data_IF_293532959040
#
_entry.id   IF_293532959040
#
_cell.length_a   1.000
_cell.length_b   1.000
_cell.length_c   1.000
_cell.angle_alpha   90.00
_cell.angle_beta   90.00
_cell.angle_gamma   90.00
#
_symmetry.space_group_name_H-M   'P 1'
#
loop_
_entity.id
_entity.type
_entity.pdbx_description
1 polymer ?
#
# COMPACT_ATOMS: atom_id res chain seq x y z
N UNK A 1 1.84 -5.58 -41.29
CA UNK A 1 1.90 -5.10 -39.69
C UNK A 1 3.18 -5.06 -39.37
N UNK A 2 3.67 -3.54 -39.40
CA UNK A 2 5.00 -3.39 -38.42
C UNK A 2 4.65 -4.15 -37.03
N UNK A 3 5.20 -5.17 -36.59
CA UNK A 3 5.06 -5.95 -34.76
C UNK A 3 5.06 -4.20 -34.64
N UNK A 4 4.54 -3.69 -33.36
CA UNK A 4 4.58 -2.82 -32.18
C UNK A 4 5.86 -3.19 -31.34
N UNK A 5 6.76 -2.75 -31.48
CA UNK A 5 8.02 -2.77 -30.58
C UNK A 5 7.67 -1.58 -28.93
N UNK A 6 8.24 -2.52 -28.34
CA UNK A 6 8.33 -1.07 -26.89
C UNK A 6 10.02 -0.79 -26.81
N UNK A 7 9.72 0.32 -26.07
CA UNK A 7 10.90 0.72 -25.69
C UNK A 7 11.60 0.16 -24.74
N UNK A 8 13.22 0.10 -24.57
CA UNK A 8 13.65 -1.17 -23.96
C UNK A 8 14.12 -0.17 -22.39
N UNK A 9 14.92 -0.79 -22.05
CA UNK A 9 15.07 -0.27 -20.68
C UNK A 9 16.16 0.63 -20.63
N UNK A 10 17.14 -0.24 -21.40
CA UNK A 10 18.41 0.52 -22.07
C UNK A 10 18.13 1.56 -22.95
N UNK A 11 17.25 1.34 -24.14
CA UNK A 11 16.68 3.06 -24.69
C UNK A 11 16.43 3.77 -23.47
N UNK A 12 15.62 3.70 -22.34
CA UNK A 12 15.12 4.41 -21.55
C UNK A 12 16.42 5.54 -20.91
N UNK A 13 17.30 4.94 -20.74
CA UNK A 13 18.82 4.87 -19.74
C UNK A 13 19.57 6.06 -21.09
N UNK A 14 19.63 5.53 -22.27
CA UNK A 14 20.33 6.86 -23.21
C UNK A 14 19.20 7.71 -23.11
N UNK A 15 18.36 8.03 -23.18
CA UNK A 15 17.35 9.21 -23.13
C UNK A 15 17.57 9.84 -21.98
N UNK A 16 17.40 9.04 -20.95
CA UNK A 16 17.80 10.00 -19.33
C UNK A 16 19.17 10.78 -19.93
N UNK A 17 20.09 10.05 -20.60
CA UNK A 17 21.68 10.49 -20.64
C UNK A 17 21.02 12.17 -21.91
N UNK A 18 20.49 11.78 -22.99
CA UNK A 18 20.33 12.96 -23.75
C UNK A 18 19.72 13.95 -23.30
N UNK A 19 18.58 14.39 -22.71
CA UNK A 19 18.16 15.00 -21.95
C UNK A 19 18.58 15.68 -20.70
N UNK A 20 19.85 15.12 -20.29
CA UNK A 20 20.39 15.59 -18.94
C UNK A 20 19.52 15.18 -17.66
N UNK A 21 18.64 14.27 -17.82
CA UNK A 21 17.59 13.95 -16.54
C UNK A 21 18.35 14.08 -14.94
N UNK A 22 18.27 14.74 -14.43
CA UNK A 22 18.68 15.00 -12.89
C UNK A 22 18.62 12.99 -12.03
N UNK A 23 19.65 12.47 -11.69
CA UNK A 23 19.37 11.54 -10.76
C UNK A 23 18.09 11.50 -10.27
N UNK A 24 17.72 12.28 -9.58
CA UNK A 24 16.90 12.30 -8.46
C UNK A 24 15.39 12.08 -9.12
N UNK A 25 15.38 12.51 -10.44
CA UNK A 25 14.32 12.37 -11.07
C UNK A 25 14.27 10.90 -11.89
N UNK A 26 15.21 10.34 -12.12
CA UNK A 26 15.35 8.86 -12.69
C UNK A 26 15.34 8.10 -11.33
N UNK A 27 15.84 8.55 -9.82
CA UNK A 27 15.45 7.39 -8.85
C UNK A 27 14.34 7.33 -8.84
N UNK A 28 13.22 8.87 -8.86
CA UNK A 28 11.59 8.84 -9.42
C UNK A 28 11.33 7.80 -10.15
N UNK A 29 11.51 7.92 -11.17
CA UNK A 29 11.18 6.84 -12.60
C UNK A 29 11.27 5.84 -12.17
N UNK A 30 12.19 5.23 -11.98
CA UNK A 30 12.52 3.94 -11.34
C UNK A 30 11.45 3.30 -10.18
N UNK A 31 11.33 4.14 -9.21
CA UNK A 31 10.33 3.86 -8.25
C UNK A 31 8.91 3.68 -8.61
N UNK A 32 8.34 4.56 -9.37
CA UNK A 32 7.10 4.80 -10.08
C UNK A 32 6.81 3.69 -10.93
N UNK A 33 8.06 3.19 -12.15
CA UNK A 33 8.08 2.01 -12.57
C UNK A 33 7.96 0.80 -11.99
N UNK A 34 8.89 0.54 -11.06
CA UNK A 34 8.16 -0.40 -9.97
C UNK A 34 7.36 -0.47 -8.97
N UNK A 35 6.90 0.32 -8.48
CA UNK A 35 5.27 0.58 -8.06
C UNK A 35 4.23 -0.12 -9.36
N UNK A 36 4.35 0.71 -10.33
CA UNK A 36 2.90 0.45 -11.05
C UNK A 36 3.26 -1.05 -11.76
N UNK A 37 4.66 -1.69 -11.90
CA UNK A 37 4.78 -3.44 -11.99
C UNK A 37 4.36 -4.10 -11.08
N UNK A 38 4.50 -4.27 -9.99
CA UNK A 38 4.26 -4.52 -8.57
C UNK A 38 2.60 -4.54 -8.87
N UNK A 39 1.84 -3.43 -8.55
CA UNK A 39 0.15 -3.15 -9.07
C UNK A 39 -0.53 -4.29 -10.15
N UNK A 40 -0.08 -3.66 -11.31
CA UNK A 40 -0.16 -4.84 -12.11
C UNK A 40 -0.01 -5.98 -12.26
N UNK A 41 0.82 -6.46 -11.70
CA UNK A 41 1.50 -7.82 -11.58
C UNK A 41 0.24 -8.12 -10.74
N UNK A 42 -0.13 -7.98 -9.79
CA UNK A 42 -1.05 -8.59 -8.74
C UNK A 42 -2.79 -8.63 -9.41
N UNK A 43 -2.74 -7.61 -10.00
CA UNK A 43 -4.03 -7.53 -10.60
C UNK A 43 -4.04 -8.64 -11.86
N UNK A 44 -3.54 -8.80 -12.99
CA UNK A 44 -2.85 -10.08 -13.82
C UNK A 44 -3.07 -11.59 -12.66
N UNK A 45 -2.53 -11.29 -11.49
CA UNK A 45 -2.98 -12.63 -11.09
C UNK A 45 -4.49 -12.70 -10.49
N UNK A 46 -5.03 -11.62 -10.60
CA UNK A 46 -6.61 -11.34 -10.24
C UNK A 46 -8.02 -11.59 -11.65
N UNK A 47 -6.74 -12.08 -12.70
CA UNK A 47 -7.57 -12.11 -13.99
C UNK A 47 -7.66 -10.69 -14.59
N UNK A 48 -6.85 -9.64 -14.60
CA UNK A 48 -6.34 -8.70 -15.51
C UNK A 48 -5.33 -9.12 -17.08
N UNK A 49 -5.23 -8.33 -17.76
CA UNK A 49 -3.97 -8.64 -18.82
C UNK A 49 -3.59 -7.18 -18.69
N UNK A 50 -2.69 -7.08 -18.01
CA UNK A 50 -1.76 -6.00 -18.65
C UNK A 50 -0.66 -6.01 -19.22
N UNK A 51 -0.12 -5.38 -20.30
CA UNK A 51 0.85 -5.36 -20.80
C UNK A 51 2.30 -4.44 -19.83
N UNK A 52 2.51 -5.37 -18.87
CA UNK A 52 3.78 -5.37 -17.92
C UNK A 52 5.22 -4.59 -18.50
N UNK A 53 5.03 -4.81 -19.80
CA UNK A 53 6.28 -4.26 -20.38
C UNK A 53 5.83 -3.11 -20.59
N UNK A 54 5.06 -2.34 -21.52
CA UNK A 54 4.43 -1.13 -21.42
C UNK A 54 4.45 -0.57 -20.34
N UNK A 55 3.66 -1.01 -19.45
CA UNK A 55 3.68 -0.45 -18.15
C UNK A 55 5.25 -0.10 -17.32
N UNK A 56 6.13 -0.52 -17.68
CA UNK A 56 7.77 -0.74 -17.04
C UNK A 56 8.40 0.16 -17.89
N UNK A 57 8.41 0.52 -18.77
CA UNK A 57 8.95 1.75 -19.91
C UNK A 57 8.36 3.10 -19.69
N UNK A 58 7.23 2.95 -19.59
CA UNK A 58 6.49 3.97 -19.38
C UNK A 58 6.55 4.87 -18.44
N UNK A 59 6.81 3.69 -17.15
CA UNK A 59 7.30 4.19 -15.71
C UNK A 59 8.61 5.13 -15.49
N UNK A 60 9.48 4.09 -16.20
CA UNK A 60 10.35 4.73 -16.61
C UNK A 60 10.73 6.23 -17.34
N UNK A 61 10.09 6.35 -18.00
CA UNK A 61 10.34 7.66 -19.22
C UNK A 61 9.32 8.57 -18.82
N UNK A 62 8.30 8.71 -17.96
CA UNK A 62 7.06 9.65 -18.14
C UNK A 62 7.71 11.02 -17.47
N UNK A 63 9.13 11.20 -16.42
CA UNK A 63 9.40 12.44 -16.34
C UNK A 63 10.88 12.54 -16.75
N UNK A 64 11.23 12.14 -18.31
CA UNK A 64 12.51 12.11 -19.03
C UNK A 64 13.16 13.68 -18.92
N UNK A 65 11.96 14.54 -19.88
CA UNK A 65 12.05 15.70 -19.94
C UNK A 65 12.10 16.52 -18.57
N UNK A 66 12.24 16.25 -17.47
CA UNK A 66 11.26 17.02 -16.30
C UNK A 66 12.34 18.16 -16.17
N UNK A 67 13.08 18.76 -16.75
CA UNK A 67 13.83 19.70 -17.00
C UNK A 67 12.91 21.21 -17.90
N UNK A 68 12.46 20.67 -19.16
CA UNK A 68 11.73 21.43 -20.08
C UNK A 68 10.14 21.41 -19.70
N UNK A 69 9.68 23.11 -19.75
CA UNK A 69 8.68 23.30 -19.93
C UNK A 69 7.60 22.48 -20.23
N UNK A 70 6.52 22.00 -19.95
CA UNK A 70 5.40 20.96 -20.19
C UNK A 70 6.00 19.83 -20.73
N UNK A 71 7.14 19.38 -19.74
CA UNK A 71 7.43 18.60 -19.80
C UNK A 71 6.93 16.85 -20.69
N UNK A 72 6.21 16.89 -20.18
CA UNK A 72 5.10 15.51 -20.52
C UNK A 72 4.85 15.39 -21.69
N UNK A 73 4.38 16.95 -22.40
CA UNK A 73 4.16 17.17 -24.09
C UNK A 73 5.52 16.95 -25.28
N UNK A 74 6.40 17.45 -24.57
CA UNK A 74 7.75 17.41 -24.92
C UNK A 74 8.37 15.81 -24.91
N UNK A 75 8.50 15.29 -23.59
CA UNK A 75 8.79 13.36 -23.45
C UNK A 75 7.68 12.63 -24.87
N UNK A 76 6.08 13.05 -24.58
CA UNK A 76 5.07 12.43 -25.48
C UNK A 76 5.69 12.79 -27.09
N UNK A 77 5.72 13.88 -28.03
CA UNK A 77 6.19 14.24 -28.73
C UNK A 77 7.66 13.80 -29.69
N UNK A 78 8.66 13.32 -28.52
CA UNK A 78 9.84 12.53 -28.80
C UNK A 78 9.43 11.21 -29.10
N UNK A 79 8.64 10.35 -27.85
CA UNK A 79 8.24 9.07 -28.05
C UNK A 79 7.81 9.17 -29.42
N UNK A 80 6.55 9.64 -29.86
CA UNK A 80 6.04 9.63 -31.25
C UNK A 80 6.67 9.90 -32.34
N UNK A 81 7.84 10.66 -31.96
CA UNK A 81 8.73 10.74 -33.65
C UNK A 81 9.19 9.66 -33.73
N UNK A 82 9.41 9.11 -32.57
CA UNK A 82 10.52 7.53 -32.56
C UNK A 82 10.16 6.24 -32.79
N UNK A 83 8.51 6.47 -32.25
CA UNK A 83 7.55 5.58 -32.91
C UNK A 83 7.28 4.85 -31.77
N UNK A 84 7.22 5.15 -30.55
CA UNK A 84 6.71 4.73 -29.57
C UNK A 84 5.45 5.57 -28.91
N UNK A 85 4.67 4.61 -29.96
CA UNK A 85 2.99 5.50 -30.01
C UNK A 85 2.65 5.60 -28.73
N UNK A 86 2.29 4.31 -27.84
CA UNK A 86 1.82 3.80 -26.64
C UNK A 86 2.24 4.47 -25.59
N UNK A 87 3.82 4.43 -25.40
CA UNK A 87 4.45 5.27 -24.59
C UNK A 87 4.26 6.38 -24.64
N UNK A 88 4.10 7.37 -25.65
CA UNK A 88 3.79 8.25 -26.04
C UNK A 88 2.28 9.25 -24.94
N UNK A 89 1.26 7.89 -25.66
CA UNK A 89 0.03 8.15 -24.95
C UNK A 89 -0.17 8.23 -23.83
N UNK A 90 0.90 7.18 -23.05
CA UNK A 90 0.63 7.00 -21.73
C UNK A 90 1.24 8.13 -20.61
N UNK A 91 2.58 8.79 -21.15
CA UNK A 91 3.65 10.02 -20.94
C UNK A 91 2.51 11.34 -20.97
N UNK A 92 2.16 11.44 -22.33
CA UNK A 92 1.23 12.62 -22.58
C UNK A 92 0.03 12.92 -21.49
N UNK A 93 -0.41 12.32 -20.62
CA UNK A 93 -1.33 12.23 -20.13
C UNK A 93 -1.13 12.28 -18.52
N UNK A 94 0.20 11.97 -17.98
CA UNK A 94 0.21 11.47 -16.61
C UNK A 94 0.23 12.75 -15.45
N UNK A 95 0.35 14.01 -16.08
CA UNK A 95 0.31 14.78 -15.06
C UNK A 95 -1.12 15.14 -14.83
N UNK A 96 -2.22 15.19 -15.78
CA UNK A 96 -3.56 15.31 -15.60
C UNK A 96 -4.31 14.00 -15.53
N UNK A 97 -4.38 13.12 -15.91
CA UNK A 97 -5.28 11.70 -16.17
C UNK A 97 -6.00 12.03 -14.58
N UNK A 98 -7.34 11.53 -15.10
CA UNK A 98 -8.32 11.13 -14.49
C UNK A 98 -8.72 9.80 -14.66
N UNK A 99 -9.23 8.98 -13.31
CA UNK A 99 -9.15 8.05 -13.16
C UNK A 99 -10.57 7.19 -13.65
N UNK A 100 -10.85 6.55 -14.31
CA UNK A 100 -12.48 6.11 -14.56
C UNK A 100 -13.07 5.31 -13.60
N UNK A 101 -13.30 4.31 -14.50
CA UNK A 101 -14.50 2.81 -13.41
C UNK A 101 -13.48 2.04 -13.36
N UNK A 102 -13.42 1.10 -12.42
CA UNK A 102 -12.06 -0.15 -12.47
C UNK A 102 -12.35 -1.07 -13.78
N UNK A 103 -13.38 -1.68 -14.43
CA UNK A 103 -13.56 -1.55 -15.47
C UNK A 103 -12.74 -1.55 -16.67
N UNK A 104 -12.77 -0.31 -16.71
CA UNK A 104 -12.33 0.16 -18.00
C UNK A 104 -10.74 0.82 -18.05
N UNK A 105 -10.00 -0.09 -16.43
CA UNK A 105 -8.45 -0.03 -16.05
C UNK A 105 -7.62 -0.24 -16.81
N UNK A 106 -6.81 0.92 -17.36
CA UNK A 106 -5.71 0.13 -18.39
C UNK A 106 -4.06 0.27 -18.10
N UNK A 107 -3.05 0.33 -18.38
CA UNK A 107 -1.73 0.67 -18.31
C UNK A 107 -1.73 2.20 -17.87
N UNK A 108 -2.01 3.00 -18.45
CA UNK A 108 -1.78 4.85 -18.58
C UNK A 108 -1.95 4.60 -16.77
N UNK A 109 -3.59 4.23 -16.42
CA UNK A 109 -4.07 3.97 -15.12
C UNK A 109 -2.69 3.59 -14.06
N UNK A 110 -2.47 2.76 -14.25
CA UNK A 110 -1.03 2.27 -13.42
C UNK A 110 0.07 3.13 -13.54
N UNK A 111 0.30 3.60 -14.02
CA UNK A 111 1.53 4.78 -14.43
C UNK A 111 0.98 5.60 -13.59
N UNK A 112 -0.09 6.19 -14.17
CA UNK A 112 -0.64 7.30 -13.50
C UNK A 112 -0.47 7.36 -12.05
N UNK A 113 -1.05 6.12 -11.43
CA UNK A 113 -1.49 5.77 -10.04
C UNK A 113 -0.23 5.87 -9.19
N UNK A 114 0.63 5.06 -9.95
CA UNK A 114 2.34 5.02 -9.04
C UNK A 114 2.72 6.19 -8.98
N UNK A 115 2.83 7.30 -9.71
CA UNK A 115 3.35 8.22 -9.84
C UNK A 115 2.96 9.26 -8.75
N UNK A 116 1.68 8.91 -8.58
CA UNK A 116 1.07 9.85 -7.47
C UNK A 116 0.94 8.88 -6.21
N UNK A 117 1.99 7.90 -5.78
CA UNK A 117 1.87 7.04 -4.58
C UNK A 117 3.22 7.05 -4.57
N UNK A 118 4.28 7.59 -4.99
CA UNK A 118 5.73 7.33 -4.67
C UNK A 118 6.20 9.03 -4.70
N UNK A 119 7.22 9.13 -3.83
CA UNK A 119 7.75 10.31 -3.52
C UNK A 119 9.35 9.77 -3.33
N UNK A 120 9.65 11.30 -4.07
CA UNK A 120 11.35 11.08 -3.98
C UNK A 120 11.56 9.54 -5.18
N UNK A 121 12.23 8.38 -4.62
CA UNK A 121 12.71 7.02 -4.89
C UNK A 121 11.91 6.03 -3.56
N UNK A 122 10.78 6.58 -3.06
CA UNK A 122 10.23 5.66 -2.19
C UNK A 122 8.82 5.63 -2.63
N UNK A 123 7.88 4.61 -2.37
CA UNK A 123 6.66 4.43 -2.06
C UNK A 123 6.30 4.60 -0.94
N UNK A 124 5.37 5.66 -0.64
CA UNK A 124 5.22 6.07 0.77
C UNK A 124 3.13 6.26 0.69
N UNK A 125 2.54 5.85 -0.31
CA UNK A 125 1.20 5.74 -0.44
C UNK A 125 0.56 7.41 -0.44
N UNK A 126 -0.75 7.21 -0.67
CA UNK A 126 -1.36 8.69 -0.94
C UNK A 126 -1.32 9.56 0.08
N UNK A 127 -1.67 9.27 1.33
CA UNK A 127 -1.87 10.03 2.40
C UNK A 127 -0.50 11.28 2.54
N UNK A 128 1.07 10.31 2.52
CA UNK A 128 2.10 11.02 3.25
C UNK A 128 2.38 11.79 1.90
N UNK A 129 2.14 10.90 0.60
CA UNK A 129 2.29 12.24 -0.94
C UNK A 129 1.69 13.49 -0.70
N UNK A 130 0.45 12.98 -0.85
CA UNK A 130 -0.33 14.46 -0.44
C UNK A 130 -0.15 15.52 0.55
N UNK A 131 0.54 14.66 1.47
CA UNK A 131 0.96 15.93 2.39
C UNK A 131 2.16 16.40 2.25
N UNK A 132 3.06 15.52 2.04
CA UNK A 132 4.13 16.04 1.81
C UNK A 132 3.80 17.30 0.44
N UNK A 133 2.85 17.33 -0.56
CA UNK A 133 2.53 18.38 -1.68
C UNK A 133 1.78 19.31 -0.89
N UNK A 134 1.66 19.10 -0.36
CA UNK A 134 0.47 20.10 0.87
C UNK A 134 1.34 21.41 1.36
N UNK A 135 2.46 20.58 1.85
CA UNK A 135 3.44 21.06 2.73
C UNK A 135 4.54 21.96 2.38
N UNK A 136 4.67 22.07 0.64
CA UNK A 136 5.35 22.09 -0.06
C UNK A 136 5.62 23.62 0.06
N UNK A 137 7.12 24.58 0.18
CA UNK A 137 7.18 25.79 0.15
C UNK A 137 6.48 26.36 -1.31
N UNK A 138 5.34 27.54 -1.26
CA UNK A 138 5.14 28.13 -2.24
C UNK A 138 3.70 27.99 -2.64
N UNK A 139 3.18 27.24 -2.11
CA UNK A 139 1.38 26.43 -2.10
C UNK A 139 0.42 27.38 -2.26
N UNK A 140 -0.58 27.58 -2.88
CA UNK A 140 -1.82 28.48 -2.78
C UNK A 140 -2.89 27.50 -2.32
N UNK A 141 -3.93 28.23 -1.52
CA UNK A 141 -5.03 27.46 -0.98
C UNK A 141 -5.62 26.69 -2.14
N UNK A 142 -5.94 27.16 -2.89
CA UNK A 142 -6.34 26.95 -4.45
C UNK A 142 -5.82 25.40 -4.63
N UNK A 143 -4.41 25.23 -4.59
CA UNK A 143 -3.93 24.31 -4.92
C UNK A 143 -4.15 22.99 -3.79
N UNK A 144 -4.02 23.64 -2.96
CA UNK A 144 -4.34 22.34 -1.79
C UNK A 144 -5.49 22.55 -1.71
N UNK A 145 -6.70 23.06 -2.28
CA UNK A 145 -8.01 22.37 -2.48
C UNK A 145 -8.25 21.39 -3.22
N UNK A 146 -7.64 21.34 -4.66
CA UNK A 146 -7.36 20.93 -5.14
C UNK A 146 -6.75 19.16 -5.30
N UNK A 147 -5.58 19.50 -4.14
CA UNK A 147 -4.92 17.98 -3.77
C UNK A 147 -5.29 17.05 -2.87
N UNK A 148 -6.74 18.15 -1.72
CA UNK A 148 -7.39 16.95 -1.08
C UNK A 148 -8.66 16.79 -2.00
N UNK A 149 -9.27 17.33 -2.68
CA UNK A 149 -10.15 16.72 -3.60
C UNK A 149 -9.71 15.23 -4.65
N UNK A 150 -8.76 15.49 -5.59
CA UNK A 150 -7.72 14.52 -5.87
C UNK A 150 -7.19 13.53 -4.90
N UNK A 151 -6.76 13.54 -3.98
CA UNK A 151 -6.96 12.41 -2.67
C UNK A 151 -8.42 11.65 -2.49
N UNK A 152 -9.44 12.03 -2.26
CA UNK A 152 -10.15 11.49 -1.85
C UNK A 152 -10.48 10.70 -3.44
N UNK A 153 -10.37 11.44 -4.48
CA UNK A 153 -10.91 10.89 -5.67
C UNK A 153 -9.88 9.45 -5.89
N UNK A 154 -8.49 9.49 -6.13
CA UNK A 154 -7.32 8.56 -5.94
C UNK A 154 -7.85 7.18 -4.65
N UNK A 155 -8.20 7.83 -3.51
CA UNK A 155 -8.26 6.77 -2.50
C UNK A 155 -9.96 5.82 -3.05
N UNK A 156 -10.74 6.39 -3.69
CA UNK A 156 -11.91 5.72 -4.16
C UNK A 156 -11.47 4.27 -5.26
N UNK A 157 -10.98 5.08 -6.03
CA UNK A 157 -9.86 4.55 -7.23
C UNK A 157 -9.17 3.03 -6.62
N UNK A 158 -8.38 3.32 -5.81
CA UNK A 158 -7.59 2.82 -4.83
C UNK A 158 -8.65 1.60 -4.06
N UNK A 159 -9.53 1.54 -3.51
CA UNK A 159 -10.48 0.95 -3.03
C UNK A 159 -11.04 -0.17 -3.97
N UNK A 160 -11.14 0.35 -4.75
CA UNK A 160 -11.92 -0.35 -6.21
C UNK A 160 -10.67 -1.57 -6.72
N UNK A 161 -9.52 -1.17 -6.77
CA UNK A 161 -8.24 -1.96 -7.50
C UNK A 161 -8.62 -3.27 -5.93
N UNK A 162 -8.48 -2.83 -4.65
CA UNK A 162 -8.22 -3.12 -3.77
C UNK A 162 -9.07 -4.57 -3.14
N UNK A 163 -10.53 -3.96 -3.67
CA UNK A 163 -11.49 -4.94 -4.03
C UNK A 163 -11.14 -5.93 -4.63
N UNK A 164 -10.83 -5.97 -6.07
CA UNK A 164 -10.43 -6.54 -7.51
C UNK A 164 -9.20 -7.45 -6.69
N UNK A 165 -8.00 -7.12 -6.04
CA UNK A 165 -7.10 -7.96 -5.44
C UNK A 165 -6.97 -8.73 -4.13
N UNK A 166 -8.13 -8.13 -3.60
CA UNK A 166 -8.12 -9.01 -2.18
C UNK A 166 -7.59 -8.65 -1.14
N UNK A 167 -6.97 -7.63 -1.25
CA UNK A 167 -5.49 -7.17 -0.45
C UNK A 167 -5.62 -5.45 -0.55
N UNK A 168 -4.65 -4.83 0.46
CA UNK A 168 -4.19 -2.90 0.61
C UNK A 168 -3.40 -3.14 -0.31
N UNK A 169 -3.29 -2.03 -1.48
CA UNK A 169 -2.32 -1.72 -2.39
C UNK A 169 -0.67 -1.64 -1.44
N UNK A 170 -0.85 -0.94 -0.36
CA UNK A 170 0.53 -0.46 0.54
C UNK A 170 0.79 -1.91 1.36
N UNK A 171 0.20 -3.03 1.42
CA UNK A 171 0.75 -4.37 1.46
C UNK A 171 1.45 -5.06 0.59
N UNK A 172 0.89 -4.46 -0.64
CA UNK A 172 2.08 -5.01 -1.83
C UNK A 172 3.77 -4.96 -1.58
N UNK A 173 4.09 -3.13 -0.80
CA UNK A 173 5.12 -2.78 -0.71
C UNK A 173 5.28 -2.66 0.83
N UNK A 174 4.89 -3.66 1.19
CA UNK A 174 5.34 -4.36 2.64
C UNK A 174 6.41 -5.04 2.47
N UNK A 175 7.45 -4.69 3.34
CA UNK A 175 8.35 -6.49 3.81
C UNK A 175 7.33 -7.70 4.60
N UNK A 176 8.00 -8.79 3.80
CA UNK A 176 7.23 -10.17 4.21
C UNK A 176 7.39 -10.47 5.87
N UNK A 177 6.26 -10.45 6.50
CA UNK A 177 6.30 -11.00 7.88
C UNK A 177 7.22 -11.67 8.13
N UNK A 178 8.14 -12.76 7.12
CA UNK A 178 9.45 -13.94 7.77
C UNK A 178 10.29 -13.20 7.54
N UNK A 179 10.91 -11.40 6.92
CA UNK A 179 11.74 -10.65 6.81
C UNK A 179 11.74 -10.14 8.68
N UNK A 180 10.51 -9.30 9.30
CA UNK A 180 10.55 -9.45 10.66
C UNK A 180 10.97 -9.77 11.25
N UNK A 181 10.15 -11.39 11.20
CA UNK A 181 10.58 -12.24 12.40
C UNK A 181 11.99 -12.40 12.39
N UNK A 182 12.51 -12.40 11.43
CA UNK A 182 14.02 -12.60 11.16
C UNK A 182 14.80 -11.76 12.27
N UNK A 183 14.46 -11.16 12.70
CA UNK A 183 14.89 -9.52 13.30
C UNK A 183 14.54 -9.23 14.46
N UNK A 184 13.46 -10.29 14.97
CA UNK A 184 12.97 -10.26 16.43
C UNK A 184 13.68 -11.17 17.52
N UNK A 185 13.85 -11.38 18.70
CA UNK A 185 13.95 -12.09 19.21
C UNK A 185 13.13 -13.54 19.50
N UNK A 186 11.55 -13.11 19.79
CA UNK A 186 11.06 -13.87 19.89
C UNK A 186 9.94 -14.06 19.15
N UNK A 187 10.73 -14.86 17.47
CA UNK A 187 9.33 -14.70 16.64
C UNK A 187 8.19 -15.42 16.99
N UNK A 188 8.48 -15.94 17.63
CA UNK A 188 6.82 -17.30 18.47
C UNK A 188 6.10 -16.64 18.44
N UNK A 189 6.48 -15.54 19.40
CA UNK A 189 5.13 -14.58 19.38
C UNK A 189 4.27 -14.35 18.53
N UNK A 190 4.27 -14.44 17.48
CA UNK A 190 3.96 -14.02 15.97
C UNK A 190 3.96 -14.69 14.82
N UNK A 191 3.69 -16.33 14.97
CA UNK A 191 3.87 -17.06 14.25
C UNK A 191 2.11 -17.91 14.41
N UNK A 192 1.74 -17.74 15.58
CA UNK A 192 0.14 -18.46 15.24
C UNK A 192 0.61 -19.88 15.58
N UNK A 193 -0.43 -20.73 15.08
CA UNK A 193 -0.53 -22.36 14.87
C UNK A 193 -0.30 -22.63 16.08
N UNK A 194 -0.53 -22.45 17.29
CA UNK A 194 -1.23 -22.99 18.74
C UNK A 194 -1.88 -24.14 18.79
N UNK A 195 -1.78 -25.45 19.79
CA UNK A 195 -2.72 -25.83 19.83
C UNK A 195 -4.17 -25.88 20.40
N UNK A 196 -5.04 -25.62 19.34
CA UNK A 196 -6.73 -25.24 19.49
C UNK A 196 -6.97 -23.63 18.89
N UNK A 197 -5.94 -23.58 17.89
CA UNK A 197 -6.23 -22.23 17.14
C UNK A 197 -7.37 -22.68 16.29
N UNK A 198 -8.19 -21.02 15.64
CA UNK A 198 -9.56 -21.67 15.35
C UNK A 198 -9.14 -20.40 14.47
N UNK A 199 -9.18 -21.19 12.12
CA UNK A 199 -8.57 -20.70 11.04
C UNK A 199 -10.14 -20.54 10.76
N UNK A 200 -10.46 -19.66 10.47
CA UNK A 200 -11.73 -19.58 9.50
C UNK A 200 -11.26 -18.73 8.47
N UNK A 201 -12.05 -18.95 7.25
CA UNK A 201 -12.13 -18.02 6.21
C UNK A 201 -12.61 -16.83 6.50
N UNK A 202 -12.49 -15.68 6.34
CA UNK A 202 -13.25 -14.50 6.33
C UNK A 202 -14.27 -14.08 5.28
N UNK A 203 -13.84 -14.74 4.40
CA UNK A 203 -15.34 -14.66 3.41
C UNK A 203 -16.29 -15.47 3.52
N UNK A 204 -16.81 -16.89 4.69
CA UNK A 204 -17.59 -17.46 4.96
C UNK A 204 -17.96 -16.70 6.20
N UNK A 205 -17.82 -15.71 7.10
CA UNK A 205 -18.32 -15.09 8.01
C UNK A 205 -19.06 -14.00 8.08
N UNK A 206 -19.99 -13.56 8.38
CA UNK A 206 -20.69 -12.21 8.89
C UNK A 206 -19.29 -11.39 9.60
N UNK A 207 -18.68 -11.58 10.40
CA UNK A 207 -18.04 -11.28 11.48
C UNK A 207 -16.92 -11.13 11.64
N UNK A 208 -15.94 -9.60 11.74
CA UNK A 208 -14.49 -10.61 11.98
C UNK A 208 -14.28 -9.29 13.35
N UNK A 209 -13.51 -10.52 14.41
CA UNK A 209 -13.45 -9.44 15.61
C UNK A 209 -11.36 -9.97 15.73
N UNK A 210 -11.39 -8.67 15.65
CA UNK A 210 -10.11 -8.76 16.47
C UNK A 210 -9.99 -8.43 17.98
N UNK A 211 -9.67 -9.60 18.83
CA UNK A 211 -9.39 -9.50 20.18
C UNK A 211 -8.06 -9.30 21.03
N UNK A 212 -8.23 -8.43 21.45
CA UNK A 212 -6.67 -8.12 21.49
C UNK A 212 -6.74 -8.21 23.36
N UNK A 213 -5.47 -8.60 23.71
CA UNK A 213 -4.67 -8.25 25.27
C UNK A 213 -3.95 -7.53 24.92
N UNK A 214 -4.00 -6.48 25.85
CA UNK A 214 -3.09 -5.24 25.47
C UNK A 214 -1.62 -5.10 26.74
N UNK A 215 -0.98 -6.39 26.52
CA UNK A 215 0.59 -6.46 26.78
C UNK A 215 1.12 -8.22 25.67
N UNK A 216 2.35 -8.46 26.16
CA UNK A 216 2.89 -9.48 25.93
C UNK A 216 2.18 -10.66 25.00
N UNK A 217 2.65 -11.61 24.74
CA UNK A 217 2.01 -12.20 24.01
C UNK A 217 2.12 -13.66 25.33
N UNK A 218 3.32 -13.65 25.90
CA UNK A 218 2.86 -14.50 27.11
C UNK A 218 1.84 -14.21 28.05
N UNK A 219 1.92 -13.10 28.40
CA UNK A 219 1.21 -12.62 29.53
C UNK A 219 -0.26 -12.94 28.83
N UNK A 220 -1.18 -12.60 27.80
CA UNK A 220 -1.78 -12.83 27.14
C UNK A 220 -2.67 -14.20 27.29
N UNK A 221 -1.69 -15.18 26.75
CA UNK A 221 -2.12 -16.47 26.51
C UNK A 221 -2.00 -16.84 27.78
N UNK A 222 -1.33 -16.66 28.79
CA UNK A 222 -1.90 -17.20 30.22
C UNK A 222 -3.39 -16.70 30.77
N UNK A 223 -3.93 -15.86 29.96
CA UNK A 223 -4.90 -15.42 30.59
C UNK A 223 -6.11 -16.24 30.23
N UNK A 224 -7.08 -16.52 31.37
CA UNK A 224 -8.05 -17.75 31.04
C UNK A 224 -9.20 -17.01 30.63
N UNK A 225 -9.84 -15.49 30.59
CA UNK A 225 -10.72 -15.10 30.07
C UNK A 225 -10.47 -14.55 28.62
N UNK A 226 -9.66 -14.00 28.13
CA UNK A 226 -9.54 -14.29 26.84
C UNK A 226 -9.41 -15.33 25.77
N UNK A 227 -8.93 -16.53 26.12
CA UNK A 227 -9.47 -18.40 25.67
C UNK A 227 -10.82 -18.45 25.66
N UNK A 228 -11.18 -18.01 26.78
CA UNK A 228 -12.73 -18.43 27.34
C UNK A 228 -13.66 -17.65 25.97
N UNK A 229 -13.71 -15.93 25.75
CA UNK A 229 -14.08 -15.24 25.18
C UNK A 229 -13.82 -15.52 23.21
N UNK A 230 -12.74 -15.79 23.38
CA UNK A 230 -12.13 -16.78 22.13
C UNK A 230 -12.80 -17.79 21.69
N UNK A 231 -12.76 -18.67 22.51
CA UNK A 231 -13.95 -19.73 22.09
C UNK A 231 -15.25 -19.79 21.84
N UNK A 232 -15.71 -19.17 22.78
CA UNK A 232 -17.46 -19.01 22.61
C UNK A 232 -17.58 -18.09 21.16
N UNK A 233 -16.86 -16.79 21.22
CA UNK A 233 -17.12 -16.39 19.49
C UNK A 233 -16.77 -17.62 18.62
N UNK A 234 -15.57 -17.84 18.70
CA UNK A 234 -15.16 -18.90 17.20
C UNK A 234 -16.34 -20.29 17.77
N UNK A 235 -17.03 -20.64 18.72
CA UNK A 235 -18.33 -21.32 18.38
C UNK A 235 -19.53 -20.94 17.74
N UNK A 236 -19.35 -19.83 16.85
CA UNK A 236 -20.01 -18.87 16.61
C UNK A 236 -19.93 -19.21 15.09
N UNK A 237 -21.33 -19.63 14.16
CA UNK A 237 -21.06 -20.20 12.70
C UNK A 237 -20.83 -19.11 11.88
N UNK A 238 -21.52 -17.88 12.00
CA UNK A 238 -21.05 -16.62 11.19
C UNK A 238 -20.13 -15.67 11.96
N UNK A 239 -19.29 -15.70 12.87
CA UNK A 239 -18.06 -14.88 13.19
C UNK A 239 -16.74 -15.69 13.48
N UNK A 240 -15.58 -14.77 13.21
CA UNK A 240 -14.59 -15.43 13.90
C UNK A 240 -13.91 -14.59 14.70
N UNK A 241 -13.45 -15.15 16.00
CA UNK A 241 -12.57 -13.76 16.63
C UNK A 241 -10.81 -14.67 16.56
N UNK A 242 -9.88 -13.93 16.50
CA UNK A 242 -8.83 -13.72 16.00
C UNK A 242 -8.19 -12.82 17.16
N UNK A 243 -6.60 -13.21 17.88
CA UNK A 243 -6.29 -12.82 18.90
C UNK A 243 -4.95 -11.81 18.34
N UNK A 244 -4.90 -10.81 19.39
CA UNK A 244 -4.04 -9.71 19.28
C UNK A 244 -3.05 -9.31 20.29
N UNK A 245 -1.76 -9.22 20.80
CA UNK A 245 -1.07 -8.94 21.60
C UNK A 245 -0.32 -7.65 21.46
N UNK A 246 0.12 -6.87 22.39
CA UNK A 246 0.67 -5.82 22.28
C UNK A 246 2.57 -6.13 21.62
N UNK A 247 2.59 -5.63 21.13
CA UNK A 247 4.39 -6.15 20.60
C UNK A 247 5.25 -5.94 21.29
N UNK A 248 6.55 -6.77 21.05
CA UNK A 248 7.09 -6.14 21.95
C UNK A 248 8.73 -5.39 21.75
N UNK A 249 8.97 -4.66 21.97
CA UNK A 249 9.77 -3.06 21.40
C UNK A 249 10.75 -3.70 20.55
N UNK A 250 11.31 -4.35 19.85
CA UNK A 250 11.95 -4.94 18.93
C UNK A 250 11.17 -5.56 17.62
N UNK A 251 10.07 -5.93 17.83
CA UNK A 251 8.91 -5.97 16.90
C UNK A 251 8.12 -4.50 16.60
N UNK A 252 8.12 -3.48 17.75
CA UNK A 252 7.15 -2.58 17.90
C UNK A 252 8.10 -1.81 16.84
N UNK A 253 9.78 -1.91 17.27
CA UNK A 253 10.40 -1.20 16.34
C UNK A 253 10.43 -1.62 14.65
N UNK A 254 10.73 -2.87 14.37
CA UNK A 254 9.75 -3.05 13.37
C UNK A 254 9.10 -2.39 12.31
N UNK A 255 7.96 -2.78 12.96
CA UNK A 255 6.81 -2.06 12.69
C UNK A 255 6.63 -0.76 12.62
N UNK A 256 6.90 -0.04 13.04
CA UNK A 256 7.29 1.32 13.02
C UNK A 256 8.45 1.69 11.63
N UNK A 257 9.07 0.85 11.96
CA UNK A 257 10.43 1.28 10.59
C UNK A 257 9.86 1.34 9.25
N UNK A 258 9.15 0.12 9.52
CA UNK A 258 8.76 -0.14 7.69
C UNK A 258 7.43 -0.09 7.66
N UNK A 259 6.82 1.01 8.61
CA UNK A 259 4.67 0.71 8.22
C UNK A 259 4.03 -0.25 8.61
N UNK A 260 4.80 -1.20 8.81
CA UNK A 260 4.08 -2.32 9.08
C UNK A 260 2.90 -2.30 10.16
N UNK A 261 1.45 -2.36 9.69
CA UNK A 261 0.28 -2.28 10.56
C UNK A 261 0.57 -3.69 11.45
N UNK A 262 -0.47 -3.37 12.70
CA UNK A 262 -0.37 -4.14 13.72
C UNK A 262 -1.58 -5.78 13.32
N UNK A 263 -1.08 -6.46 13.52
CA UNK A 263 -1.87 -7.88 13.23
C UNK A 263 -2.32 -8.93 13.65
N UNK A 264 -3.60 -9.61 13.34
CA UNK A 264 -3.63 -10.80 13.98
C UNK A 264 -3.16 -11.99 14.46
N UNK A 265 -3.20 -12.90 15.21
CA UNK A 265 -2.30 -13.80 15.64
C UNK A 265 -2.32 -15.10 14.61
N UNK A 266 -3.53 -15.51 13.79
CA UNK A 266 -4.28 -16.58 13.29
C UNK A 266 -3.87 -16.30 11.39
N UNK A 267 -4.75 -15.12 11.35
CA UNK A 267 -4.50 -15.15 10.01
C UNK A 267 -3.96 -13.90 9.59
N UNK A 268 -3.08 -13.39 10.68
CA UNK A 268 -1.97 -12.30 9.94
C UNK A 268 -2.54 -10.96 9.21
N UNK A 269 -4.02 -10.87 9.36
CA UNK A 269 -4.84 -9.69 8.85
C UNK A 269 -4.43 -8.84 9.61
N UNK A 270 -4.19 -7.71 8.98
CA UNK A 270 -4.17 -5.97 9.30
C UNK A 270 -5.44 -5.75 10.29
N UNK A 271 -5.06 -5.71 11.64
CA UNK A 271 -6.19 -5.11 12.35
C UNK A 271 -7.20 -4.59 12.49
N UNK A 272 -7.14 -3.28 11.53
CA UNK A 272 -7.44 -1.81 11.18
C UNK A 272 -8.75 -2.77 9.88
N UNK A 273 -8.43 -3.81 9.13
CA UNK A 273 -9.07 -5.07 8.06
C UNK A 273 -10.03 -5.58 8.85
N UNK A 274 -10.20 -5.53 10.33
CA UNK A 274 -11.37 -6.45 10.55
C UNK A 274 -11.96 -5.33 11.00
N UNK A 275 -13.91 -6.30 11.25
CA UNK A 275 -15.29 -5.51 11.45
C UNK A 275 -14.93 -4.78 12.72
N UNK A 276 -14.41 -5.45 14.02
CA UNK A 276 -14.51 -5.35 15.67
C UNK A 276 -13.17 -5.30 16.02
N UNK A 277 -12.90 -4.37 16.30
CA UNK A 277 -11.23 -4.44 17.69
C UNK A 277 -11.80 -3.84 18.90
N UNK A 278 -11.49 -5.01 19.51
CA UNK A 278 -12.15 -5.42 21.11
C UNK A 278 -10.68 -5.32 22.43
N UNK A 279 -10.84 -4.81 22.94
CA UNK A 279 -9.86 -5.04 24.20
C UNK A 279 -10.61 -5.71 25.15
N UNK A 280 -9.75 -6.40 26.39
CA UNK A 280 -9.72 -6.72 27.64
C UNK A 280 -8.85 -5.68 28.44
N UNK A 281 -9.43 -5.51 29.48
CA UNK A 281 -8.77 -3.87 30.59
C UNK A 281 -8.73 -4.61 31.54
N UNK A 282 -7.67 -5.53 32.16
CA UNK A 282 -7.46 -5.37 33.62
C UNK A 282 -6.73 -5.00 34.37
N UNK A 283 -6.72 -3.77 34.09
CA UNK A 283 -5.74 -2.39 34.92
C UNK A 283 -5.47 -1.39 34.25
N UNK A 284 -5.26 -0.11 34.67
CA UNK A 284 -5.43 0.92 34.19
C UNK A 284 -4.18 1.02 33.58
N UNK A 285 -2.52 0.71 34.13
CA UNK A 285 -1.50 0.66 33.52
C UNK A 285 -1.98 0.15 31.73
N UNK A 286 -2.83 -0.23 31.82
CA UNK A 286 -3.13 -0.84 30.38
C UNK A 286 -3.45 0.40 28.81
N UNK A 287 -4.12 1.63 29.78
CA UNK A 287 -4.63 2.43 28.48
C UNK A 287 -3.33 2.83 27.95
N UNK A 288 -2.19 3.17 28.15
CA UNK A 288 -0.95 3.20 27.17
C UNK A 288 -0.85 2.73 26.03
N UNK A 289 -0.98 1.04 26.62
CA UNK A 289 -0.63 0.09 25.33
C UNK A 289 -1.92 -0.05 24.33
N UNK A 290 -3.03 0.14 24.89
CA UNK A 290 -4.43 0.59 23.50
C UNK A 290 -4.07 1.35 22.90
N UNK A 291 -3.41 2.67 23.74
CA UNK A 291 -3.24 3.46 22.38
C UNK A 291 -2.12 3.47 21.43
N UNK A 292 -1.28 2.73 21.85
CA UNK A 292 0.22 2.12 21.51
C UNK A 292 -0.44 1.37 19.99
N UNK A 293 -1.13 0.44 20.30
CA UNK A 293 -1.87 -0.94 19.54
C UNK A 293 -2.88 -0.31 18.63
N UNK A 294 -3.75 1.03 19.26
CA UNK A 294 -4.63 1.67 17.95
C UNK A 294 -3.61 2.34 17.10
N UNK A 295 -2.77 3.16 17.44
CA UNK A 295 -1.76 3.68 16.33
C UNK A 295 -1.15 2.93 15.39
N UNK A 296 -0.32 1.58 16.30
CA UNK A 296 0.33 0.41 15.35
C UNK A 296 -0.94 -0.04 14.15
N UNK A 297 -2.06 0.28 14.99
CA UNK A 297 -3.40 -0.65 13.73
C UNK A 297 -3.44 0.50 12.68
N UNK A 298 -3.08 1.88 12.48
CA UNK A 298 -3.56 2.80 11.50
C UNK A 298 -5.07 3.20 12.40
N UNK A 299 -5.61 3.07 13.74
CA UNK A 299 -6.99 3.23 13.43
C UNK A 299 -6.86 4.49 14.26
N UNK A 300 -7.59 5.71 14.00
CA UNK A 300 -7.30 6.73 14.68
C UNK A 300 -8.00 6.77 16.02
N UNK A 301 -7.64 7.37 17.03
CA UNK A 301 -7.11 7.28 18.24
C UNK A 301 -9.18 8.86 18.33
N UNK A 302 -9.07 9.51 17.75
CA UNK A 302 -10.40 10.25 17.68
C UNK A 302 -11.24 10.36 16.90
N UNK A 303 -12.68 9.49 17.41
CA UNK A 303 -13.82 9.07 16.70
C UNK A 303 -14.39 9.93 15.65
N UNK A 304 -13.56 11.32 15.24
CA UNK A 304 -14.18 12.34 14.14
C UNK A 304 -13.07 12.43 13.16
N UNK A 305 -11.72 11.65 13.45
CA UNK A 305 -10.79 11.28 11.91
C UNK A 305 -10.72 9.98 11.14
#
# INVERSE_FOLDING_TARGET
MTEYRHLTVDECYRLFDEYGTPEHVIGHCRAVSDTAIKIGEELNKNGYNFDLELVKVSGLIHDVARREDCHEIVAADMLLSRGFVKESEIVRVHMNHKFGKIQDICETDLVCLSDRLVKEDEYVGIDERIDYLIHKPGENPERTEYLIRAKSEIKKYMRDIEKAIGRTIDSLFLPSLDHLLKQVEKPARYTGNEINCVIKNHADVDITFAFAFPDLYEIGMSYMGLQIIYNVVNHMKNAVCERVFAPAADMEDMMRKYKYPLFTLESKTPVRNMDIFGFTLQYEMSFTNILNMLELAKIPIQAKE
#
